data_IF_104353651786
#
_entry.id   IF_104353651786
#
_cell.length_a   1.000
_cell.length_b   1.000
_cell.length_c   1.000
_cell.angle_alpha   90.00
_cell.angle_beta   90.00
_cell.angle_gamma   90.00
#
_symmetry.space_group_name_H-M   'P 1'
#
loop_
_entity.id
_entity.type
_entity.pdbx_description
1 polymer ?
#
# COMPACT_ATOMS: atom_id res chain seq x y z
N UNK A 1 60.89 -9.03 -43.79
CA UNK A 1 60.27 -10.22 -42.58
C UNK A 1 59.84 -8.98 -41.48
N UNK A 2 58.59 -8.76 -41.92
CA UNK A 2 57.89 -8.17 -40.81
C UNK A 2 56.80 -8.74 -39.62
N UNK A 3 56.98 -9.77 -38.85
CA UNK A 3 55.94 -9.91 -38.23
C UNK A 3 55.35 -9.70 -37.62
N UNK A 4 53.96 -9.60 -38.09
CA UNK A 4 52.75 -8.98 -37.07
C UNK A 4 52.71 -9.61 -36.23
N UNK A 5 52.88 -9.03 -35.10
CA UNK A 5 52.14 -9.39 -33.59
C UNK A 5 50.85 -9.75 -33.83
N UNK A 6 50.49 -10.52 -33.79
CA UNK A 6 48.58 -10.64 -33.65
C UNK A 6 49.01 -10.89 -31.94
N UNK A 7 48.14 -10.35 -31.09
CA UNK A 7 47.82 -10.37 -29.75
C UNK A 7 46.86 -11.55 -29.86
N UNK A 8 46.78 -12.30 -28.79
CA UNK A 8 45.91 -13.59 -29.01
C UNK A 8 44.72 -12.35 -28.33
N UNK A 9 43.57 -12.83 -28.84
CA UNK A 9 42.52 -12.51 -28.54
C UNK A 9 42.16 -12.79 -26.71
N UNK A 10 41.78 -11.47 -26.05
CA UNK A 10 41.51 -12.33 -25.08
C UNK A 10 40.06 -12.97 -24.43
N UNK A 11 40.18 -14.01 -23.54
CA UNK A 11 38.83 -15.02 -23.55
C UNK A 11 38.19 -14.29 -24.13
N UNK A 12 37.03 -14.59 -24.73
CA UNK A 12 35.56 -14.14 -25.10
C UNK A 12 34.95 -14.28 -23.80
N UNK A 13 34.33 -12.58 -23.67
CA UNK A 13 33.48 -12.22 -22.65
C UNK A 13 32.53 -13.38 -22.18
N UNK A 14 32.71 -13.88 -21.07
CA UNK A 14 31.96 -15.09 -20.80
C UNK A 14 30.52 -15.00 -20.93
N UNK A 15 30.10 -16.10 -21.47
CA UNK A 15 28.40 -16.56 -21.39
C UNK A 15 28.21 -16.00 -19.89
N UNK A 16 27.48 -14.64 -19.82
CA UNK A 16 26.94 -13.99 -18.08
C UNK A 16 26.14 -15.33 -17.92
N UNK A 17 26.78 -16.41 -17.24
CA UNK A 17 25.61 -17.68 -16.79
C UNK A 17 24.59 -16.51 -15.55
N UNK A 18 22.94 -16.37 -16.13
CA UNK A 18 22.03 -15.73 -15.38
C UNK A 18 21.95 -16.28 -14.31
N UNK A 19 23.06 -15.58 -13.41
CA UNK A 19 23.00 -16.23 -11.57
C UNK A 19 21.25 -15.89 -11.24
N UNK A 20 20.79 -16.80 -10.47
CA UNK A 20 19.48 -15.93 -10.05
C UNK A 20 19.67 -15.83 -8.94
N UNK A 21 19.69 -14.70 -7.98
CA UNK A 21 19.54 -14.72 -6.61
C UNK A 21 18.67 -14.88 -5.75
N UNK A 22 19.23 -15.64 -4.76
CA UNK A 22 18.32 -16.32 -3.67
C UNK A 22 18.51 -15.48 -2.78
N UNK A 23 17.33 -15.25 -1.55
CA UNK A 23 16.55 -14.70 -1.29
C UNK A 23 16.65 -15.91 0.62
N UNK A 24 17.87 -16.13 1.22
CA UNK A 24 18.02 -16.39 2.50
C UNK A 24 17.72 -16.23 3.80
N UNK A 25 16.84 -16.53 4.78
CA UNK A 25 16.37 -16.01 5.75
C UNK A 25 17.22 -16.58 6.63
N UNK A 26 18.38 -15.80 7.35
CA UNK A 26 19.41 -16.37 8.62
C UNK A 26 18.91 -16.28 9.85
N UNK A 27 17.80 -15.23 10.27
CA UNK A 27 17.63 -15.46 11.57
C UNK A 27 15.84 -14.94 11.41
N UNK A 28 14.97 -15.35 12.49
CA UNK A 28 13.62 -15.25 12.17
C UNK A 28 13.33 -15.41 13.69
N UNK A 29 12.82 -14.27 14.22
CA UNK A 29 12.14 -14.34 15.44
C UNK A 29 10.56 -13.62 15.07
N UNK A 30 9.83 -13.46 16.09
CA UNK A 30 8.79 -12.82 16.06
C UNK A 30 8.47 -11.47 16.08
N UNK A 31 9.96 -10.90 16.81
CA UNK A 31 10.25 -9.45 16.69
C UNK A 31 11.14 -9.11 15.93
N UNK A 32 12.08 -10.05 16.09
CA UNK A 32 13.07 -9.56 14.86
C UNK A 32 13.72 -10.66 13.32
N UNK A 33 14.07 -10.00 12.46
CA UNK A 33 14.29 -10.88 11.40
C UNK A 33 15.74 -10.08 10.41
N UNK A 34 16.34 -11.06 10.25
CA UNK A 34 17.45 -11.04 9.25
C UNK A 34 17.35 -11.85 8.16
N UNK A 35 17.54 -11.16 6.73
CA UNK A 35 17.61 -11.77 5.42
C UNK A 35 18.64 -11.16 4.85
N UNK A 36 18.86 -12.15 3.94
CA UNK A 36 20.23 -12.09 2.90
C UNK A 36 19.80 -12.37 1.72
N UNK A 37 19.90 -11.17 0.62
CA UNK A 37 19.97 -11.47 -0.43
C UNK A 37 21.56 -12.20 -1.38
N UNK A 38 21.60 -13.13 -2.09
CA UNK A 38 23.12 -12.91 -2.78
C UNK A 38 22.75 -14.23 -3.79
N UNK A 39 23.59 -14.48 -5.04
CA UNK A 39 24.81 -12.83 -5.89
C UNK A 39 24.10 -11.80 -6.07
N UNK A 40 24.12 -10.71 -5.86
CA UNK A 40 23.57 -9.50 -6.52
C UNK A 40 24.67 -8.94 -7.51
N UNK A 41 24.58 -8.33 -8.67
CA UNK A 41 25.72 -7.63 -9.38
C UNK A 41 26.09 -5.98 -8.42
N UNK A 42 27.20 -5.69 -8.73
CA UNK A 42 27.75 -4.30 -8.12
C UNK A 42 26.99 -3.42 -8.03
N UNK A 43 26.60 -2.68 -7.67
CA UNK A 43 25.71 -1.31 -6.90
C UNK A 43 24.46 -1.92 -6.42
N UNK A 44 23.73 -2.73 -7.07
CA UNK A 44 22.50 -3.62 -6.81
C UNK A 44 22.22 -3.46 -4.83
N UNK A 45 23.09 -4.11 -4.49
CA UNK A 45 23.02 -3.87 -2.93
C UNK A 45 22.18 -2.48 -2.83
N UNK A 46 22.82 -1.07 -2.71
CA UNK A 46 22.31 -0.53 -3.05
C UNK A 46 21.13 -0.17 -3.28
N UNK A 47 20.74 -0.09 -4.08
CA UNK A 47 19.61 0.23 -5.08
C UNK A 47 18.36 -0.71 -4.69
N UNK A 48 18.51 -1.85 -3.68
CA UNK A 48 17.47 -2.54 -3.56
C UNK A 48 17.39 -2.36 -2.14
N UNK A 49 18.28 -2.69 -1.08
CA UNK A 49 18.41 -1.83 0.24
C UNK A 49 17.73 -0.84 0.76
N UNK A 50 17.90 0.46 0.19
CA UNK A 50 17.94 1.67 0.19
C UNK A 50 15.80 1.57 0.19
N UNK A 51 15.55 1.54 -0.85
CA UNK A 51 14.12 1.56 -1.25
C UNK A 51 13.45 0.98 0.08
N UNK A 52 13.78 -0.59 -0.28
CA UNK A 52 13.26 -1.55 0.76
C UNK A 52 12.83 -0.91 2.43
N UNK A 53 14.25 -0.22 2.83
CA UNK A 53 14.28 -0.07 4.35
C UNK A 53 13.03 1.68 4.64
N UNK A 54 12.81 2.40 3.24
CA UNK A 54 12.10 3.42 3.38
C UNK A 54 10.70 2.99 3.00
N UNK A 55 10.38 1.69 1.91
CA UNK A 55 8.91 1.55 2.23
C UNK A 55 8.41 1.07 3.44
N UNK A 56 9.64 -0.11 3.87
CA UNK A 56 9.08 -0.72 5.48
C UNK A 56 8.94 -0.01 6.29
N UNK A 57 9.38 1.35 6.57
CA UNK A 57 8.88 2.55 7.21
C UNK A 57 7.75 3.24 7.02
N UNK A 58 7.95 3.33 5.81
CA UNK A 58 6.93 4.10 5.50
C UNK A 58 5.48 3.55 4.98
N UNK A 59 5.13 2.77 4.48
CA UNK A 59 4.13 1.74 3.78
C UNK A 59 4.05 0.34 4.29
N UNK A 60 3.98 0.00 5.17
CA UNK A 60 3.40 -1.14 6.09
C UNK A 60 2.47 -0.98 6.23
N UNK A 61 1.45 -1.75 5.94
CA UNK A 61 -0.14 -1.46 6.68
C UNK A 61 -0.01 -2.02 8.18
N UNK A 62 -1.02 -1.42 8.76
CA UNK A 62 -1.01 -1.54 9.95
C UNK A 62 -2.37 -1.26 10.85
N UNK A 63 -2.67 -1.77 12.18
CA UNK A 63 -4.21 -1.53 12.44
C UNK A 63 -3.58 -0.18 13.94
N UNK A 64 -4.15 0.44 13.97
CA UNK A 64 -4.09 1.46 15.26
C UNK A 64 -5.41 1.73 16.03
N UNK A 65 -5.49 2.69 16.90
CA UNK A 65 -6.63 3.86 17.90
C UNK A 65 -6.96 4.65 16.64
N UNK A 66 -7.84 4.78 16.27
CA UNK A 66 -7.82 6.22 15.97
C UNK A 66 -8.26 7.35 16.47
N UNK A 67 -9.68 6.71 17.35
CA UNK A 67 -10.16 7.53 18.37
C UNK A 67 -11.33 7.01 19.55
N UNK A 68 -11.26 7.34 21.41
CA UNK A 68 -11.34 6.80 22.23
C UNK A 68 -13.10 7.85 22.21
N UNK A 69 -13.37 6.92 23.13
CA UNK A 69 -14.47 7.60 23.92
C UNK A 69 -14.77 6.81 25.17
N UNK A 70 -14.43 7.99 26.09
CA UNK A 70 -14.71 7.28 27.56
C UNK A 70 -15.85 8.28 27.76
N UNK A 71 -16.52 7.00 29.47
CA UNK A 71 -17.55 7.33 29.93
C UNK A 71 -17.59 8.40 30.43
N UNK A 72 -18.56 9.96 30.74
CA UNK A 72 -18.71 10.55 31.75
C UNK A 72 -17.46 11.33 31.24
N UNK A 73 -16.46 11.39 30.07
CA UNK A 73 -15.31 12.27 30.26
C UNK A 73 -15.90 13.31 28.26
N UNK A 74 -15.69 14.52 28.90
CA UNK A 74 -16.32 15.41 27.54
C UNK A 74 -15.07 15.58 26.83
N UNK A 75 -13.88 16.55 27.35
CA UNK A 75 -12.81 16.51 26.80
C UNK A 75 -11.36 15.92 27.71
N UNK A 76 -10.25 15.99 27.05
CA UNK A 76 -8.97 15.45 27.07
C UNK A 76 -8.17 15.98 28.54
N UNK A 77 -9.16 16.91 28.79
CA UNK A 77 -8.38 17.87 30.25
C UNK A 77 -9.03 17.21 31.66
N UNK A 78 -10.05 16.44 31.72
CA UNK A 78 -10.69 15.96 32.63
C UNK A 78 -9.73 15.13 34.16
N UNK A 79 -9.75 14.85 34.27
CA UNK A 79 -9.91 13.29 35.28
C UNK A 79 -11.17 12.36 35.39
N UNK A 80 -10.80 11.40 35.26
CA UNK A 80 -11.97 10.30 35.72
C UNK A 80 -11.85 9.73 37.71
N UNK A 81 -13.13 10.16 37.85
CA UNK A 81 -13.23 10.01 39.34
C UNK A 81 -13.01 8.39 39.02
N UNK A 82 -12.00 7.88 40.20
CA UNK A 82 -11.85 6.47 40.79
C UNK A 82 -10.85 5.92 39.61
N UNK A 83 -10.50 6.26 39.12
CA UNK A 83 -9.02 6.37 38.42
C UNK A 83 -7.73 6.98 38.60
N UNK A 84 -6.55 6.66 38.72
CA UNK A 84 -5.80 7.60 39.56
C UNK A 84 -4.54 7.83 38.38
N UNK A 85 -4.95 7.49 36.84
CA UNK A 85 -4.36 8.42 36.02
C UNK A 85 -4.86 9.21 35.21
N UNK A 86 -4.69 10.44 34.52
CA UNK A 86 -5.30 11.14 33.89
C UNK A 86 -6.10 11.36 32.58
N UNK A 87 -6.80 11.39 31.85
CA UNK A 87 -7.20 10.83 30.76
C UNK A 87 -6.06 11.45 29.65
N UNK A 88 -5.40 12.45 29.59
CA UNK A 88 -4.36 12.40 28.73
C UNK A 88 -3.32 11.45 28.54
N UNK A 89 -2.85 10.93 29.65
CA UNK A 89 -1.92 9.90 30.32
C UNK A 89 -2.67 8.47 29.83
N UNK A 90 -3.69 8.57 30.00
CA UNK A 90 -4.76 7.09 29.37
C UNK A 90 -4.61 7.36 27.94
N UNK A 91 -5.38 8.25 27.49
CA UNK A 91 -4.37 8.34 26.10
C UNK A 91 -3.41 8.21 25.16
N UNK A 92 -2.13 8.21 26.06
CA UNK A 92 -0.72 7.96 25.80
C UNK A 92 -0.77 6.37 25.80
N UNK A 93 -1.26 6.23 27.02
CA UNK A 93 -1.15 4.68 27.28
C UNK A 93 -1.99 3.83 26.02
N UNK A 94 -3.19 4.34 25.89
CA UNK A 94 -3.87 3.52 24.45
C UNK A 94 -3.00 3.68 22.81
N UNK A 95 -2.28 5.33 22.94
CA UNK A 95 -1.38 4.86 21.59
C UNK A 95 -0.43 3.53 21.27
N UNK A 96 0.08 3.02 23.14
CA UNK A 96 1.03 1.84 22.68
C UNK A 96 0.35 0.76 22.37
N UNK A 97 -1.01 0.59 22.53
CA UNK A 97 -1.86 -0.80 22.34
C UNK A 97 -1.21 -0.91 20.63
N UNK A 98 -0.93 -2.43 20.59
CA UNK A 98 -0.37 -2.87 19.02
C UNK A 98 -1.45 -4.06 19.38
N UNK A 99 -1.71 -3.56 17.62
CA UNK A 99 -3.32 -4.69 17.57
C UNK A 99 -2.80 -5.03 16.05
N UNK A 100 -3.35 -6.42 15.93
CA UNK A 100 -3.51 -7.14 14.75
C UNK A 100 -4.80 -7.30 14.44
N UNK A 101 -4.88 -6.59 13.14
CA UNK A 101 -6.55 -7.32 12.48
C UNK A 101 -6.24 -8.28 11.40
N UNK A 102 -7.00 -9.02 11.38
CA UNK A 102 -6.91 -9.90 10.46
C UNK A 102 -8.29 -9.90 9.17
N UNK A 103 -8.48 -8.47 9.11
CA UNK A 103 -9.94 -7.98 7.98
C UNK A 103 -9.36 -6.51 7.76
N UNK A 104 -9.83 -6.20 6.27
CA UNK A 104 -9.20 -4.65 6.48
C UNK A 104 -10.28 -3.99 6.76
N UNK A 105 -11.33 -4.22 7.67
CA UNK A 105 -12.86 -3.35 8.41
C UNK A 105 -12.44 -2.63 9.30
N UNK A 106 -12.81 -1.07 9.25
CA UNK A 106 -12.78 -1.14 10.59
C UNK A 106 -13.68 -1.47 11.57
N UNK A 107 -13.21 -1.40 13.06
CA UNK A 107 -13.94 -1.99 13.90
C UNK A 107 -14.21 -1.54 15.42
N UNK A 108 -14.87 -1.82 16.42
CA UNK A 108 -14.84 -1.39 17.77
C UNK A 108 -14.54 -2.45 18.78
N UNK A 109 -13.67 -1.86 19.62
CA UNK A 109 -13.39 -2.70 20.60
C UNK A 109 -14.16 -2.06 22.23
N UNK A 110 -14.35 -2.44 23.21
CA UNK A 110 -14.78 -2.12 24.56
C UNK A 110 -13.98 -2.93 25.73
N UNK A 111 -13.40 -1.34 26.58
CA UNK A 111 -13.33 -2.14 28.08
C UNK A 111 -14.41 -1.44 28.68
N UNK A 112 -14.75 -2.96 29.64
CA UNK A 112 -15.46 -2.75 30.64
C UNK A 112 -15.54 -3.52 32.14
N UNK A 113 -14.66 -2.90 33.25
CA UNK A 113 -13.77 -2.78 34.46
C UNK A 113 -14.27 -2.15 35.89
N UNK A 114 -14.36 -3.52 36.70
CA UNK A 114 -15.52 -2.41 37.67
C UNK A 114 -14.27 -2.97 38.83
N UNK A 115 -14.45 -2.85 40.26
CA UNK A 115 -13.27 -3.10 41.06
C UNK A 115 -11.85 -2.51 41.43
N UNK A 116 -11.21 -2.65 42.55
CA UNK A 116 -9.99 -2.29 42.54
C UNK A 116 -8.99 -2.94 41.59
N UNK A 117 -7.96 -2.36 41.43
CA UNK A 117 -7.03 -3.22 40.53
C UNK A 117 -5.92 -2.46 39.21
N UNK A 118 -5.31 -3.23 38.65
CA UNK A 118 -4.70 -2.58 37.56
C UNK A 118 -5.50 -3.02 36.01
N UNK A 119 -5.26 -1.83 35.44
CA UNK A 119 -6.50 -2.89 34.15
C UNK A 119 -5.19 -1.89 33.09
N UNK A 120 -5.20 -4.03 32.46
CA UNK A 120 -4.06 -3.94 31.03
C UNK A 120 -4.98 -3.94 29.95
N UNK A 121 -4.18 -3.88 28.88
CA UNK A 121 -4.82 -4.70 27.98
C UNK A 121 -5.51 -5.37 27.37
N UNK A 122 -5.35 -6.22 27.83
CA UNK A 122 -5.61 -7.94 27.83
C UNK A 122 -6.86 -7.46 28.28
N UNK A 123 -7.49 -6.80 29.10
CA UNK A 123 -9.26 -6.94 29.53
C UNK A 123 -9.92 -6.28 28.49
N UNK A 124 -9.43 -5.41 27.79
CA UNK A 124 -10.32 -5.02 26.34
C UNK A 124 -10.89 -6.65 25.86
N UNK A 125 -12.11 -6.13 25.43
CA UNK A 125 -13.04 -6.87 24.87
C UNK A 125 -12.88 -6.66 23.32
N UNK A 126 -12.07 -7.82 22.48
CA UNK A 126 -12.23 -7.91 21.13
C UNK A 126 -13.12 -8.37 20.31
N UNK A 127 -13.42 -8.06 19.17
CA UNK A 127 -13.79 -8.67 18.31
C UNK A 127 -13.23 -9.78 18.11
N UNK A 128 -13.49 -11.29 17.09
CA UNK A 128 -12.82 -12.09 16.86
C UNK A 128 -11.73 -11.57 15.17
N UNK A 129 -12.00 -10.29 15.20
CA UNK A 129 -10.98 -9.77 14.40
C UNK A 129 -9.72 -8.99 14.30
N UNK A 130 -10.18 -8.78 16.02
CA UNK A 130 -8.48 -8.06 16.06
C UNK A 130 -8.31 -8.81 17.01
N UNK A 131 -6.88 -8.64 17.39
CA UNK A 131 -6.16 -9.67 18.14
C UNK A 131 -4.96 -8.31 18.87
N UNK A 132 -5.33 -7.90 20.57
CA UNK A 132 -3.79 -7.60 21.22
C UNK A 132 -2.71 -8.54 21.20
N UNK A 133 -1.90 -7.22 20.68
CA UNK A 133 -0.36 -8.37 20.83
C UNK A 133 0.70 -8.41 22.09
N UNK A 134 0.38 -7.15 22.73
CA UNK A 134 0.70 -6.83 24.66
C UNK A 134 -0.12 -6.76 25.11
N UNK A 135 -0.76 -7.69 25.90
CA UNK A 135 -2.30 -7.80 26.62
C UNK A 135 -1.63 -7.26 28.11
N UNK A 136 0.30 -7.54 27.81
CA UNK A 136 0.59 -6.62 29.18
C UNK A 136 0.47 -5.36 29.59
N UNK A 137 0.37 -4.87 28.82
CA UNK A 137 0.19 -3.15 28.86
C UNK A 137 -0.70 -2.39 29.64
N UNK A 138 -0.09 -1.75 30.94
CA UNK A 138 -0.88 -0.88 31.79
C UNK A 138 -1.23 0.24 30.88
N UNK A 139 -2.44 0.16 31.47
CA UNK A 139 -3.46 1.28 30.44
C UNK A 139 -3.93 2.34 31.66
N UNK A 140 -4.47 1.44 33.02
CA UNK A 140 -4.81 2.47 34.33
C UNK A 140 -5.13 1.82 35.30
N UNK A 141 -5.01 2.42 36.66
CA UNK A 141 -5.46 1.76 37.69
C UNK A 141 -6.14 2.39 38.40
N UNK A 142 -7.74 0.91 38.60
CA UNK A 142 -8.69 2.06 39.41
C UNK A 142 -8.87 1.95 40.81
N UNK A 143 -8.75 2.59 41.83
CA UNK A 143 -9.09 3.10 43.03
C UNK A 143 -10.24 3.13 43.80
N UNK A 144 -10.33 1.91 44.57
CA UNK A 144 -11.29 1.40 45.09
C UNK A 144 -12.35 0.83 44.58
N UNK A 145 -13.51 -0.13 45.34
CA UNK A 145 -14.57 -1.58 44.87
C UNK A 145 -15.40 -1.02 44.22
N UNK A 146 -16.04 0.30 44.07
CA UNK A 146 -16.76 1.40 43.47
C UNK A 146 -16.31 1.90 42.25
N UNK A 147 -15.28 2.24 41.58
CA UNK A 147 -14.85 2.22 40.71
C UNK A 147 -14.98 1.78 39.16
N UNK A 148 -15.59 2.48 38.27
CA UNK A 148 -15.85 1.60 36.66
C UNK A 148 -15.17 2.33 35.33
N UNK A 149 -14.89 1.40 34.71
CA UNK A 149 -13.82 2.48 33.71
C UNK A 149 -14.95 1.36 32.18
N UNK A 150 -15.30 2.62 31.38
CA UNK A 150 -15.99 2.12 30.00
C UNK A 150 -15.14 2.71 29.10
N UNK A 151 -15.04 1.87 28.32
CA UNK A 151 -14.14 2.99 26.98
C UNK A 151 -14.56 1.83 25.79
N UNK A 152 -14.90 2.71 24.75
CA UNK A 152 -15.33 2.61 23.30
C UNK A 152 -13.64 3.03 22.47
N UNK A 153 -13.06 1.71 21.49
CA UNK A 153 -11.94 2.23 20.91
C UNK A 153 -12.63 1.85 19.89
N UNK A 154 -12.07 2.92 18.96
CA UNK A 154 -12.10 2.40 17.13
C UNK A 154 -11.17 2.22 16.51
N UNK A 155 -10.76 1.35 16.14
CA UNK A 155 -9.37 0.61 15.64
C UNK A 155 -9.81 1.01 13.89
N UNK A 156 -8.99 1.08 13.49
CA UNK A 156 -8.91 1.50 11.91
C UNK A 156 -7.27 0.65 11.21
N UNK A 157 -7.40 0.07 9.81
CA UNK A 157 -6.28 -0.21 9.50
C UNK A 157 -5.74 0.91 8.46
N UNK A 158 -4.53 1.48 8.32
CA UNK A 158 -3.87 2.73 7.66
C UNK A 158 -2.50 1.86 7.48
N UNK A 159 -1.90 3.34 6.67
CA UNK A 159 -0.38 3.19 6.33
C UNK A 159 0.31 4.62 6.98
N UNK A 160 1.55 4.22 7.70
CA UNK A 160 2.28 5.15 8.13
C UNK A 160 1.80 6.32 9.56
N UNK A 161 1.40 7.56 9.53
CA UNK A 161 1.63 8.22 10.66
C UNK A 161 0.09 9.01 9.78
N UNK A 162 -1.22 9.34 11.06
CA UNK A 162 -2.12 10.23 11.04
C UNK A 162 -2.09 10.64 12.12
N UNK A 163 -2.05 12.23 12.39
CA UNK A 163 -2.41 13.05 13.21
C UNK A 163 -3.76 13.24 13.66
N UNK A 164 -4.64 13.26 15.05
CA UNK A 164 -5.47 13.26 15.59
C UNK A 164 -5.92 14.80 14.75
N UNK A 165 -6.78 14.80 14.65
CA UNK A 165 -7.77 15.96 13.60
C UNK A 165 -9.29 16.07 14.52
N UNK A 166 -9.92 17.02 14.97
CA UNK A 166 -10.33 17.13 15.73
C UNK A 166 -11.30 18.20 14.77
N UNK A 167 -11.98 17.19 14.19
CA UNK A 167 -12.76 17.65 12.91
C UNK A 167 -14.04 18.64 13.07
N UNK A 168 -13.91 19.78 13.50
CA UNK A 168 -14.80 20.86 13.45
C UNK A 168 -16.10 21.02 12.56
N UNK A 169 -15.73 20.15 11.51
CA UNK A 169 -16.94 20.15 10.14
C UNK A 169 -17.38 18.50 9.94
N UNK A 170 -17.63 17.84 10.46
CA UNK A 170 -18.22 16.54 10.16
C UNK A 170 -19.37 16.15 11.10
N UNK A 171 -20.89 16.43 11.11
CA UNK A 171 -21.95 16.20 11.70
C UNK A 171 -22.66 14.53 12.23
N UNK A 172 -21.24 13.77 11.98
CA UNK A 172 -21.37 12.25 11.89
C UNK A 172 -20.61 12.12 13.72
N UNK A 173 -19.68 12.74 14.48
CA UNK A 173 -18.68 12.83 15.41
C UNK A 173 -19.69 12.68 16.42
N UNK A 174 -19.74 11.97 17.17
CA UNK A 174 -20.71 12.13 18.37
C UNK A 174 -19.80 12.98 20.01
N UNK A 175 -20.63 13.48 20.30
CA UNK A 175 -19.89 14.44 21.45
C UNK A 175 -19.52 13.19 22.24
N UNK A 176 -18.04 13.69 22.99
CA UNK A 176 -17.67 12.89 23.76
C UNK A 176 -16.54 11.81 23.16
N UNK A 177 -16.26 12.14 22.31
CA UNK A 177 -15.00 11.24 21.32
C UNK A 177 -13.73 12.37 21.16
N UNK A 178 -12.32 11.67 21.72
CA UNK A 178 -11.60 11.84 21.61
C UNK A 178 -10.49 11.53 20.78
N UNK A 179 -10.02 12.13 19.93
CA UNK A 179 -9.54 11.74 18.74
C UNK A 179 -8.13 11.26 18.95
N UNK A 180 -7.62 10.20 18.65
CA UNK A 180 -5.87 10.37 19.05
C UNK A 180 -5.42 9.54 17.62
N UNK A 181 -4.10 9.79 17.67
CA UNK A 181 -3.08 10.11 16.34
C UNK A 181 -2.98 8.63 16.35
N UNK A 182 -3.04 7.86 15.31
CA UNK A 182 -2.66 6.82 14.70
C UNK A 182 -1.43 6.80 14.22
N UNK A 183 -0.68 5.64 14.75
CA UNK A 183 0.91 4.78 14.12
C UNK A 183 0.47 3.61 13.89
N UNK A 184 0.02 3.81 12.25
CA UNK A 184 -0.30 2.58 11.78
C UNK A 184 0.89 1.66 11.30
N UNK A 185 2.38 1.96 11.68
CA UNK A 185 3.54 1.25 11.10
C UNK A 185 4.05 0.10 12.73
N UNK A 186 3.97 -1.07 11.64
CA UNK A 186 4.35 -2.14 12.68
C UNK A 186 6.56 -2.59 12.67
N UNK A 187 6.44 -1.58 12.05
CA UNK A 187 7.70 -1.86 12.07
C UNK A 187 8.96 -0.70 12.87
N UNK A 188 9.36 -1.00 13.42
CA UNK A 188 10.36 0.41 14.86
C UNK A 188 11.56 0.50 13.98
N UNK A 189 12.12 -0.33 13.43
CA UNK A 189 13.78 -0.07 13.08
C UNK A 189 13.61 -0.90 11.97
N UNK A 190 14.56 -0.68 10.73
CA UNK A 190 15.25 -1.35 9.79
C UNK A 190 16.93 -1.03 9.30
N UNK A 191 17.58 -1.51 9.62
CA UNK A 191 19.14 -1.51 8.96
C UNK A 191 19.86 -2.62 7.82
N UNK A 192 20.21 -2.46 7.22
CA UNK A 192 20.86 -2.59 6.00
C UNK A 192 22.25 -2.86 5.82
N UNK A 193 23.33 -4.09 5.41
CA UNK A 193 24.74 -4.05 5.43
C UNK A 193 25.06 -4.74 3.70
N UNK A 194 26.21 -4.19 2.93
CA UNK A 194 26.05 -4.96 1.59
C UNK A 194 27.56 -4.96 2.02
N UNK A 195 27.43 -6.48 1.52
CA UNK A 195 29.23 -7.55 1.85
C UNK A 195 29.20 -7.65 0.40
N UNK A 196 30.71 -7.91 0.07
CA UNK A 196 30.86 -8.58 -0.87
C UNK A 196 30.94 -10.35 -0.52
N UNK A 197 30.65 -10.76 -1.72
CA UNK A 197 30.23 -12.12 -2.21
C UNK A 197 31.04 -12.89 -3.45
N UNK A 198 31.84 -13.86 -3.16
CA UNK A 198 32.45 -14.32 -4.07
C UNK A 198 31.63 -15.62 -4.85
N UNK A 199 31.78 -15.84 -6.19
CA UNK A 199 30.64 -16.96 -6.37
C UNK A 199 31.61 -17.13 -8.00
N UNK A 200 32.30 -18.61 -7.57
CA UNK A 200 33.05 -19.17 -8.33
C UNK A 200 34.40 -18.50 -8.34
N UNK A 201 35.00 -18.25 -9.19
CA UNK A 201 36.26 -17.45 -9.60
C UNK A 201 35.98 -15.63 -9.80
N UNK A 202 34.71 -15.19 -9.02
CA UNK A 202 33.94 -13.86 -9.61
C UNK A 202 34.29 -13.77 -8.10
N UNK A 203 34.71 -12.37 -7.80
CA UNK A 203 34.50 -11.60 -6.49
C UNK A 203 34.15 -10.44 -6.09
N UNK A 204 33.36 -9.97 -7.25
CA UNK A 204 32.67 -8.63 -7.48
C UNK A 204 31.24 -8.30 -7.33
N UNK A 205 30.51 -9.61 -7.05
CA UNK A 205 29.17 -9.41 -6.63
C UNK A 205 28.95 -8.99 -5.07
N UNK A 206 27.83 -8.73 -4.43
CA UNK A 206 27.17 -8.17 -3.31
C UNK A 206 26.15 -9.23 -3.02
N UNK A 207 26.12 -9.22 -1.57
CA UNK A 207 25.27 -9.44 -0.74
C UNK A 207 24.58 -8.68 0.00
N UNK A 208 23.31 -8.58 0.36
CA UNK A 208 22.44 -7.53 0.36
C UNK A 208 22.25 -8.10 2.05
N UNK A 209 22.21 -7.69 3.06
CA UNK A 209 21.93 -8.45 4.38
C UNK A 209 21.16 -7.41 5.24
N UNK A 210 19.96 -7.34 5.04
CA UNK A 210 18.32 -6.97 6.02
C UNK A 210 17.97 -7.18 7.57
N UNK A 211 17.98 -6.19 8.09
CA UNK A 211 17.69 -5.94 9.99
C UNK A 211 16.11 -5.91 9.98
N UNK A 212 15.42 -6.33 10.39
CA UNK A 212 14.06 -5.42 10.31
C UNK A 212 13.43 -5.96 11.87
N UNK A 213 13.18 -5.23 12.53
CA UNK A 213 12.87 -5.04 14.18
C UNK A 213 11.36 -4.42 13.99
N UNK A 214 10.53 -5.38 14.31
CA UNK A 214 8.68 -4.81 14.64
C UNK A 214 8.24 -5.18 15.90
N UNK A 215 7.26 -4.91 15.75
CA UNK A 215 6.45 -4.87 16.98
C UNK A 215 5.85 -5.94 17.26
N UNK A 216 5.89 -7.47 16.78
CA UNK A 216 5.33 -8.13 16.90
C UNK A 216 3.73 -8.56 16.41
N UNK A 217 2.95 -7.09 15.60
CA UNK A 217 2.22 -7.00 14.95
C UNK A 217 2.45 -7.98 13.71
N UNK A 218 2.90 -7.63 12.88
CA UNK A 218 3.72 -8.23 11.69
C UNK A 218 5.12 -9.03 11.79
N UNK A 219 5.24 -10.50 11.06
CA UNK A 219 6.47 -11.40 11.31
C UNK A 219 7.18 -10.39 10.60
N UNK A 220 8.99 -10.66 11.11
CA UNK A 220 9.63 -9.39 9.88
C UNK A 220 9.91 -9.92 8.87
N UNK A 221 9.99 -11.09 8.35
CA UNK A 221 9.40 -11.73 6.54
C UNK A 221 8.59 -11.47 5.71
N UNK A 222 7.26 -11.56 6.62
CA UNK A 222 6.00 -11.06 5.92
C UNK A 222 5.94 -9.75 5.57
N UNK A 223 6.25 -8.92 6.77
CA UNK A 223 6.84 -7.35 6.46
C UNK A 223 7.58 -7.18 5.03
N UNK A 224 9.05 -7.77 5.00
CA UNK A 224 10.26 -7.64 3.88
C UNK A 224 9.17 -7.66 2.84
N UNK A 225 8.40 -9.02 2.55
CA UNK A 225 7.95 -9.29 1.32
C UNK A 225 6.43 -8.22 1.15
N UNK A 226 5.56 -7.63 1.68
CA UNK A 226 4.51 -7.06 1.44
C UNK A 226 5.66 -5.36 1.23
N UNK A 227 6.43 -4.90 1.69
CA UNK A 227 7.40 -4.21 1.25
C UNK A 227 8.06 -3.96 -0.32
N UNK A 228 8.17 -5.39 -0.49
CA UNK A 228 8.75 -5.74 -1.90
C UNK A 228 7.71 -5.56 -3.10
N UNK A 229 6.48 -6.77 -2.36
CA UNK A 229 5.20 -6.20 -3.27
C UNK A 229 4.98 -4.91 -3.71
N UNK A 230 4.36 -3.68 -2.41
CA UNK A 230 4.41 -2.65 -2.23
C UNK A 230 5.67 -1.86 -3.54
N UNK A 231 6.76 -2.35 -3.47
CA UNK A 231 8.01 -1.32 -4.55
C UNK A 231 7.55 -1.97 -5.84
N UNK A 232 7.45 -3.38 -6.15
CA UNK A 232 7.38 -3.95 -7.38
C UNK A 232 5.49 -2.76 -8.01
N UNK A 233 4.64 -2.57 -7.34
CA UNK A 233 3.70 -2.38 -7.81
C UNK A 233 3.72 -0.94 -8.23
N UNK A 234 4.72 0.13 -7.17
CA UNK A 234 5.11 1.21 -7.69
C UNK A 234 6.30 0.99 -8.95
N UNK A 235 7.32 0.40 -9.18
CA UNK A 235 7.63 0.29 -10.44
C UNK A 235 6.89 -0.40 -11.53
N UNK A 236 6.06 -0.95 -11.51
CA UNK A 236 4.72 -1.49 -12.10
C UNK A 236 4.60 -0.29 -13.11
N UNK A 237 4.20 1.22 -12.17
CA UNK A 237 4.23 1.85 -13.14
C UNK A 237 4.87 2.81 -14.23
N UNK A 238 5.74 2.16 -13.99
CA UNK A 238 7.28 2.96 -14.74
C UNK A 238 7.55 2.09 -15.92
N UNK A 239 7.08 0.46 -15.67
CA UNK A 239 7.53 -0.31 -16.50
C UNK A 239 6.29 -0.13 -17.91
N UNK A 240 5.34 0.45 -17.67
CA UNK A 240 4.28 1.41 -18.86
C UNK A 240 3.99 1.99 -18.99
N UNK A 241 5.05 2.93 -18.77
CA UNK A 241 5.44 5.10 -19.24
C UNK A 241 4.61 4.80 -20.92
N UNK A 242 5.00 3.84 -21.32
CA UNK A 242 4.83 4.36 -23.04
C UNK A 242 3.75 3.18 -23.72
N UNK A 243 3.08 1.84 -23.07
CA UNK A 243 1.58 1.63 -23.61
C UNK A 243 0.41 2.75 -23.15
N UNK A 244 0.32 3.50 -24.35
CA UNK A 244 -0.75 4.87 -24.49
C UNK A 244 -1.59 4.10 -23.89
N UNK A 245 -2.29 4.93 -22.76
CA UNK A 245 -3.54 4.53 -22.20
C UNK A 245 -4.55 4.66 -22.65
N UNK A 246 -4.73 3.89 -24.02
CA UNK A 246 -6.34 3.95 -24.86
C UNK A 246 -7.19 4.47 -24.00
N UNK A 247 -8.01 5.85 -23.82
CA UNK A 247 -8.86 6.66 -23.04
C UNK A 247 -9.64 5.43 -23.20
N UNK A 248 -10.30 4.62 -22.05
CA UNK A 248 -11.61 3.80 -22.46
C UNK A 248 -11.22 2.32 -21.55
N UNK A 249 -10.09 1.74 -21.68
CA UNK A 249 -9.79 0.49 -20.16
C UNK A 249 -9.79 1.22 -19.27
N UNK A 250 -10.52 1.29 -18.34
CA UNK A 250 -10.55 1.16 -16.59
C UNK A 250 -9.66 0.20 -16.27
N UNK A 251 -8.80 0.73 -15.33
CA UNK A 251 -7.73 0.25 -15.02
C UNK A 251 -7.70 -0.90 -14.04
N UNK A 252 -7.50 -2.14 -15.02
CA UNK A 252 -7.52 -3.41 -14.32
C UNK A 252 -6.24 -3.61 -13.40
N UNK A 253 -6.22 -3.00 -11.97
CA UNK A 253 -5.62 -3.32 -11.33
C UNK A 253 -5.30 -5.45 -11.52
N UNK A 254 -4.48 -5.59 -11.90
CA UNK A 254 -3.90 -6.84 -12.13
C UNK A 254 -3.94 -7.55 -10.68
N UNK A 255 -4.81 -7.69 -9.90
CA UNK A 255 -5.37 -8.84 -8.70
C UNK A 255 -5.12 -10.24 -9.56
N UNK A 256 -4.09 -10.40 -9.86
CA UNK A 256 -3.43 -11.58 -10.34
C UNK A 256 -1.64 -11.76 -9.85
N UNK A 257 -2.07 -12.31 -8.85
CA UNK A 257 -1.01 -12.58 -7.92
C UNK A 257 0.17 -13.19 -8.70
N UNK A 258 1.70 -12.69 -8.66
CA UNK A 258 2.38 -13.44 -9.40
C UNK A 258 2.61 -15.03 -9.54
N UNK A 259 2.27 -15.94 -8.73
CA UNK A 259 2.37 -17.43 -8.98
C UNK A 259 1.20 -17.89 -9.82
N UNK A 260 0.24 -16.73 -10.38
CA UNK A 260 -1.01 -17.52 -11.26
C UNK A 260 0.17 -17.33 -12.59
N UNK A 261 0.53 -15.93 -13.30
CA UNK A 261 1.30 -15.37 -14.15
C UNK A 261 2.56 -16.03 -15.05
N UNK A 262 2.84 -16.86 -13.80
CA UNK A 262 3.87 -17.90 -14.28
C UNK A 262 3.58 -19.25 -14.30
N UNK A 263 2.23 -19.53 -13.89
CA UNK A 263 1.70 -20.57 -14.00
C UNK A 263 1.94 -21.38 -16.03
N UNK A 264 1.71 -22.72 -15.95
CA UNK A 264 2.17 -23.55 -17.06
C UNK A 264 0.51 -23.35 -17.56
N UNK A 265 0.04 -22.86 -18.87
CA UNK A 265 -0.65 -23.87 -19.97
C UNK A 265 -1.22 -24.97 -19.24
N UNK A 266 -0.70 -25.65 -19.26
CA UNK A 266 -0.70 -27.14 -18.80
C UNK A 266 -1.67 -27.39 -17.62
N UNK A 267 -1.72 -26.48 -16.44
CA UNK A 267 -2.43 -26.73 -15.19
C UNK A 267 -3.83 -26.33 -15.20
N UNK A 268 -3.90 -25.63 -16.41
CA UNK A 268 -5.62 -24.97 -17.14
C UNK A 268 -5.89 -26.33 -17.15
N UNK A 269 -6.61 -26.92 -17.08
CA UNK A 269 -7.53 -27.98 -17.38
C UNK A 269 -8.02 -27.93 -18.49
N UNK A 270 -7.47 -27.61 -19.98
CA UNK A 270 -8.02 -27.28 -21.24
C UNK A 270 -8.39 -28.49 -21.98
N UNK A 271 -9.07 -28.08 -22.82
CA UNK A 271 -9.02 -29.67 -23.95
C UNK A 271 -7.88 -29.73 -24.71
N UNK A 272 -7.73 -31.15 -24.96
CA UNK A 272 -6.52 -31.36 -25.85
C UNK A 272 -6.76 -30.44 -27.20
N UNK A 273 -7.84 -30.05 -27.51
CA UNK A 273 -7.35 -28.92 -28.71
C UNK A 273 -6.63 -27.88 -28.58
N UNK A 274 -7.27 -27.12 -27.56
CA UNK A 274 -7.61 -25.40 -27.26
C UNK A 274 -5.42 -25.89 -26.68
N UNK A 275 -5.24 -26.71 -26.10
CA UNK A 275 -3.85 -26.86 -24.87
C UNK A 275 -2.61 -27.19 -26.77
N UNK A 276 -2.91 -28.08 -27.38
CA UNK A 276 -2.58 -28.41 -28.56
C UNK A 276 -2.21 -27.29 -29.36
N UNK A 277 -3.34 -25.91 -29.55
CA UNK A 277 -3.22 -24.78 -30.15
C UNK A 277 -2.38 -23.98 -29.85
N UNK A 278 -2.53 -23.55 -28.35
CA UNK A 278 -1.58 -22.88 -27.57
C UNK A 278 0.24 -23.05 -27.63
N UNK A 279 0.13 -24.30 -27.37
CA UNK A 279 1.69 -25.36 -27.51
C UNK A 279 2.46 -24.79 -28.48
N UNK A 280 1.87 -25.06 -29.88
CA UNK A 280 1.65 -24.39 -31.50
C UNK A 280 2.56 -23.11 -31.49
N UNK A 281 1.79 -22.38 -30.78
CA UNK A 281 1.96 -20.98 -30.90
C UNK A 281 3.13 -20.25 -29.85
N UNK A 282 3.72 -21.54 -29.90
CA UNK A 282 4.52 -21.27 -28.62
C UNK A 282 3.96 -20.46 -27.29
N UNK A 283 2.89 -20.80 -26.92
CA UNK A 283 2.54 -19.98 -25.70
C UNK A 283 2.58 -21.21 -24.92
N UNK A 284 3.18 -20.50 -23.60
CA UNK A 284 3.62 -21.74 -22.90
C UNK A 284 3.12 -21.40 -21.64
N UNK A 285 2.67 -20.34 -21.01
CA UNK A 285 2.36 -19.81 -19.59
C UNK A 285 0.89 -18.72 -19.57
N UNK A 286 0.45 -18.80 -18.39
CA UNK A 286 -0.92 -18.38 -18.79
C UNK A 286 -0.42 -16.64 -18.64
N UNK A 287 0.53 -16.06 -18.31
CA UNK A 287 0.83 -14.55 -18.68
C UNK A 287 0.64 -14.32 -19.66
N UNK A 288 1.57 -15.13 -20.67
CA UNK A 288 1.62 -15.17 -22.25
C UNK A 288 0.53 -14.87 -22.79
N UNK A 289 -0.81 -15.72 -22.32
CA UNK A 289 -2.21 -15.40 -22.77
C UNK A 289 -2.35 -13.68 -22.64
N UNK A 290 -2.52 -13.87 -20.99
CA UNK A 290 -3.40 -12.32 -20.78
C UNK A 290 -3.05 -11.12 -21.18
N UNK A 291 -1.15 -11.29 -21.86
CA UNK A 291 -1.05 -10.34 -22.42
C UNK A 291 -1.38 -10.14 -23.75
N UNK A 292 -1.67 -11.02 -24.40
CA UNK A 292 -2.31 -11.12 -26.10
C UNK A 292 -3.86 -11.08 -26.27
N UNK A 293 -4.42 -9.76 -27.20
CA UNK A 293 -5.33 -9.71 -27.55
C UNK A 293 -6.55 -11.23 -28.02
N UNK A 294 -7.71 -10.64 -27.78
CA UNK A 294 -8.52 -12.38 -28.05
C UNK A 294 -8.43 -12.19 -30.03
N UNK A 295 -8.22 -10.90 -30.54
CA UNK A 295 -7.98 -11.15 -32.03
C UNK A 295 -6.86 -11.90 -32.54
N UNK A 296 -6.11 -11.58 -31.94
CA UNK A 296 -4.49 -12.34 -31.86
C UNK A 296 -4.40 -13.71 -31.77
N UNK A 297 -5.51 -14.33 -30.34
CA UNK A 297 -5.59 -15.71 -30.18
C UNK A 297 -6.23 -16.07 -31.65
N UNK A 298 -7.27 -15.66 -31.98
CA UNK A 298 -8.16 -16.15 -32.61
C UNK A 298 -7.34 -16.70 -34.42
N UNK A 299 -6.10 -15.35 -34.52
CA UNK A 299 -5.33 -16.23 -35.61
C UNK A 299 -4.51 -16.95 -35.43
N UNK A 300 -4.72 -17.84 -34.25
CA UNK A 300 -3.79 -19.17 -34.11
C UNK A 300 -4.20 -20.31 -34.67
N UNK A 301 -3.54 -21.31 -35.89
CA UNK A 301 -4.04 -22.40 -36.47
C UNK A 301 -4.96 -23.06 -35.75
N UNK A 302 -6.36 -23.21 -36.30
CA UNK A 302 -7.04 -24.13 -35.58
C UNK A 302 -7.75 -23.80 -34.14
N UNK A 303 -7.27 -22.59 -33.73
CA UNK A 303 -7.69 -22.15 -32.77
C UNK A 303 -9.10 -20.81 -33.01
N UNK A 304 -10.14 -21.28 -32.39
CA UNK A 304 -11.48 -20.67 -32.70
C UNK A 304 -12.04 -19.87 -31.50
N UNK A 305 -13.34 -19.71 -31.89
CA UNK A 305 -13.96 -19.52 -31.28
C UNK A 305 -14.75 -20.24 -29.73
N UNK A 306 -14.41 -21.14 -29.98
CA UNK A 306 -15.15 -22.55 -29.09
C UNK A 306 -13.52 -22.67 -27.97
N UNK A 307 -12.60 -22.56 -28.90
CA UNK A 307 -11.17 -22.57 -27.42
C UNK A 307 -11.20 -21.10 -26.88
N UNK A 308 -11.71 -20.17 -27.27
CA UNK A 308 -12.00 -18.90 -26.82
C UNK A 308 -12.55 -18.86 -25.61
N UNK A 309 -13.73 -19.44 -25.52
CA UNK A 309 -14.25 -19.40 -24.30
C UNK A 309 -14.19 -20.38 -23.76
N UNK A 310 -13.70 -21.51 -24.05
CA UNK A 310 -13.70 -22.54 -22.96
C UNK A 310 -11.89 -22.19 -21.76
N UNK A 311 -11.23 -21.27 -22.73
CA UNK A 311 -9.82 -20.39 -21.95
C UNK A 311 -10.50 -19.18 -21.36
N UNK A 312 -11.25 -18.91 -21.44
CA UNK A 312 -11.69 -17.35 -20.72
C UNK A 312 -12.79 -17.98 -19.69
N UNK A 313 -13.54 -19.22 -19.80
CA UNK A 313 -14.62 -19.82 -18.08
C UNK A 313 -13.39 -20.46 -17.34
N UNK A 314 -12.07 -21.34 -18.55
CA UNK A 314 -11.14 -21.57 -17.24
C UNK A 314 -10.01 -20.47 -16.24
N UNK A 315 -10.24 -19.73 -17.40
CA UNK A 315 -9.31 -18.06 -16.65
C UNK A 315 -10.24 -17.83 -15.81
N UNK A 316 -11.43 -17.76 -15.83
CA UNK A 316 -12.33 -17.47 -15.08
C UNK A 316 -12.85 -18.08 -13.26
N UNK A 317 -12.97 -18.92 -13.58
CA UNK A 317 -12.82 -20.02 -12.45
C UNK A 317 -11.78 -20.44 -11.56
N UNK A 318 -10.16 -19.47 -12.32
CA UNK A 318 -9.41 -19.08 -11.77
C UNK A 318 -8.98 -18.06 -11.05
N UNK A 319 -10.48 -17.27 -11.02
CA UNK A 319 -10.09 -15.58 -10.39
C UNK A 319 -9.38 -14.71 -11.63
N UNK A 320 -9.12 -14.93 -12.85
CA UNK A 320 -8.27 -14.38 -13.55
C UNK A 320 -9.65 -14.24 -14.95
N UNK A 321 -10.16 -13.33 -14.71
CA UNK A 321 -10.72 -12.17 -16.11
C UNK A 321 -12.16 -12.29 -16.48
N UNK A 322 -13.20 -12.32 -15.52
CA UNK A 322 -14.27 -11.54 -16.25
C UNK A 322 -14.14 -10.04 -16.21
N UNK A 323 -13.92 -9.55 -17.96
CA UNK A 323 -15.06 -9.32 -19.07
C UNK A 323 -14.91 -8.84 -20.51
N UNK A 324 -15.13 -9.84 -21.04
CA UNK A 324 -14.98 -9.46 -22.98
C UNK A 324 -16.20 -9.96 -23.07
N UNK A 325 -17.27 -9.17 -23.99
CA UNK A 325 -17.80 -9.57 -25.23
C UNK A 325 -18.76 -10.70 -25.52
N UNK A 326 -20.00 -10.47 -25.03
CA UNK A 326 -20.70 -10.17 -26.51
C UNK A 326 -22.16 -10.08 -26.08
N UNK A 327 -22.92 -9.40 -26.49
CA UNK A 327 -24.24 -9.02 -27.05
C UNK A 327 -24.57 -8.78 -28.41
N UNK A 328 -24.70 -10.49 -28.85
CA UNK A 328 -25.27 -10.61 -30.31
C UNK A 328 -25.53 -12.23 -30.61
N UNK A 329 -26.58 -13.01 -30.53
CA UNK A 329 -27.54 -13.54 -31.48
C UNK A 329 -28.45 -14.36 -31.15
N UNK A 330 -29.74 -13.69 -31.11
CA UNK A 330 -30.92 -14.57 -31.98
C UNK A 330 -31.85 -14.35 -31.78
N UNK A 331 -32.99 -14.76 -32.99
CA UNK A 331 -33.81 -14.30 -33.38
C UNK A 331 -35.31 -14.86 -32.46
N UNK A 332 -36.65 -14.35 -33.02
CA UNK A 332 -37.65 -15.28 -33.27
C UNK A 332 -39.04 -15.10 -31.96
N UNK A 333 -39.91 -14.47 -32.27
CA UNK A 333 -41.30 -14.19 -31.61
C UNK A 333 -41.86 -15.61 -31.04
N UNK A 334 -42.49 -14.75 -30.06
CA UNK A 334 -44.04 -15.43 -29.70
C UNK A 334 -44.69 -14.64 -28.66
N UNK A 335 -46.04 -14.55 -28.36
CA UNK A 335 -47.14 -14.52 -27.58
C UNK A 335 -46.74 -14.21 -26.21
N UNK A 336 -47.70 -13.27 -25.61
CA UNK A 336 -48.46 -13.33 -24.42
C UNK A 336 -47.86 -12.70 -23.26
N UNK A 337 -48.34 -11.89 -22.25
CA UNK A 337 -49.27 -10.86 -22.36
C UNK A 337 -49.62 -9.90 -20.90
N UNK A 338 -50.05 -8.89 -20.88
CA UNK A 338 -49.99 -8.17 -19.91
C UNK A 338 -48.73 -7.72 -18.94
N UNK A 339 -48.73 -6.35 -18.71
CA UNK A 339 -49.52 -4.89 -18.89
C UNK A 339 -48.63 -4.18 -17.98
N UNK A 340 -48.48 -2.93 -18.01
CA UNK A 340 -48.54 -2.21 -17.33
C UNK A 340 -48.55 -0.13 -17.73
N UNK A 341 -50.15 0.36 -17.08
CA UNK A 341 -50.26 1.72 -17.49
C UNK A 341 -49.14 2.36 -16.07
N UNK A 342 -48.78 3.75 -16.56
CA UNK A 342 -48.21 4.86 -15.26
C UNK A 342 -47.19 4.99 -15.85
N UNK A 343 -47.40 6.75 -16.18
CA UNK A 343 -46.19 7.55 -15.61
C UNK A 343 -45.06 8.21 -16.82
N UNK A 344 -45.81 8.58 -17.86
CA UNK A 344 -45.48 9.93 -18.63
C UNK A 344 -45.12 11.41 -17.65
N UNK A 345 -43.70 11.57 -17.01
CA UNK A 345 -43.94 13.15 -16.54
C UNK A 345 -42.44 13.32 -16.29
N UNK A 346 -41.83 14.44 -17.55
CA UNK A 346 -40.93 15.22 -17.16
C UNK A 346 -39.30 14.44 -17.50
N UNK A 347 -38.96 14.63 -18.42
CA UNK A 347 -37.40 14.17 -18.93
C UNK A 347 -36.65 15.18 -20.19
N UNK A 348 -37.24 16.68 -20.50
CA UNK A 348 -36.67 17.11 -21.12
C UNK A 348 -34.70 17.34 -20.83
N UNK A 349 -34.04 17.14 -21.48
CA UNK A 349 -32.82 17.17 -21.55
C UNK A 349 -32.17 19.10 -21.98
N UNK A 350 -31.46 19.23 -20.67
CA UNK A 350 -30.85 20.68 -20.91
C UNK A 350 -30.15 21.06 -21.86
N UNK A 351 -30.79 22.03 -22.29
CA UNK A 351 -29.85 22.76 -23.87
C UNK A 351 -28.56 23.63 -23.19
N UNK A 352 -27.41 23.61 -24.23
CA UNK A 352 -26.48 24.21 -23.64
C UNK A 352 -26.33 25.52 -23.43
N UNK A 353 -27.17 26.24 -24.02
CA UNK A 353 -27.81 27.67 -23.55
C UNK A 353 -28.47 27.55 -21.89
N UNK A 354 -29.06 26.74 -21.09
CA UNK A 354 -29.48 26.67 -20.11
C UNK A 354 -28.14 26.99 -19.25
N UNK A 355 -27.11 26.15 -19.61
CA UNK A 355 -26.33 26.26 -18.33
C UNK A 355 -25.02 27.42 -18.74
N UNK A 356 -25.21 27.82 -19.81
CA UNK A 356 -24.53 29.19 -19.88
C UNK A 356 -25.10 30.75 -18.92
N UNK A 357 -26.84 30.39 -18.48
CA UNK A 357 -27.68 31.38 -17.86
C UNK A 357 -27.24 31.37 -16.54
N UNK A 358 -26.92 29.76 -16.12
CA UNK A 358 -27.04 29.48 -15.05
C UNK A 358 -25.56 29.90 -14.06
N UNK A 359 -24.28 30.09 -15.53
CA UNK A 359 -23.50 30.55 -15.17
C UNK A 359 -23.27 32.03 -14.93
N UNK A 360 -24.15 32.65 -15.69
CA UNK A 360 -24.29 34.19 -15.37
C UNK A 360 -25.37 34.88 -13.82
N UNK A 361 -25.95 34.20 -13.47
CA UNK A 361 -26.55 34.41 -11.94
C UNK A 361 -25.76 34.47 -10.67
N UNK A 362 -24.34 34.20 -10.62
CA UNK A 362 -23.79 34.45 -8.97
C UNK A 362 -22.83 35.60 -9.21
N UNK A 363 -23.82 36.92 -8.41
CA UNK A 363 -22.92 37.72 -7.87
C UNK A 363 -23.04 37.56 -6.53
N UNK A 364 -21.48 37.93 -5.95
CA UNK A 364 -21.47 37.96 -4.67
C UNK A 364 -21.44 38.96 -3.75
N UNK A 365 -22.19 39.18 -2.55
CA UNK A 365 -22.35 40.52 -1.99
C UNK A 365 -21.43 40.96 -1.39
N UNK A 366 -20.88 42.53 -1.77
CA UNK A 366 -19.86 42.93 -0.79
C UNK A 366 -20.22 43.58 0.68
N UNK A 367 -19.44 43.87 1.30
CA UNK A 367 -19.22 44.53 2.56
C UNK A 367 -17.85 45.07 2.87
N UNK A 368 -17.31 46.33 2.95
CA UNK A 368 -16.06 46.81 2.75
C UNK A 368 -15.26 46.39 4.40
N UNK A 369 -13.96 46.82 3.87
CA UNK A 369 -12.43 47.09 4.85
C UNK A 369 -11.78 47.60 3.72
N UNK A 370 -11.60 48.98 3.86
CA UNK A 370 -9.92 49.17 3.45
C UNK A 370 -8.75 49.07 4.58
N UNK A 371 -8.16 49.00 3.37
CA UNK A 371 -6.27 48.36 4.00
C UNK A 371 -5.88 50.22 3.44
N UNK A 372 -4.98 50.64 4.51
CA UNK A 372 -4.35 52.08 4.03
C UNK A 372 -3.26 51.76 3.28
N UNK A 373 -3.15 52.78 1.75
CA UNK A 373 -2.40 53.42 1.35
C UNK A 373 -1.36 54.26 2.21
N UNK A 374 -0.24 54.28 2.12
CA UNK A 374 0.62 55.25 2.13
C UNK A 374 2.32 55.11 2.67
N UNK A 375 3.35 56.14 1.98
CA UNK A 375 4.63 55.75 2.35
C UNK A 375 5.60 55.15 1.48
N UNK A 376 6.11 55.36 0.44
CA UNK A 376 7.79 55.05 -0.02
C UNK A 376 8.93 55.33 0.81
N UNK A 377 9.42 54.20 0.46
CA UNK A 377 11.01 54.17 1.19
C UNK A 377 11.74 52.90 0.75
N UNK A 378 12.50 53.10 -0.37
CA UNK A 378 13.60 52.19 -0.38
C UNK A 378 13.48 50.72 -0.80
N UNK A 379 13.89 50.39 -1.96
CA UNK A 379 15.18 50.40 -2.52
C UNK A 379 15.71 48.85 -2.88
N UNK A 380 15.85 47.89 -3.96
CA UNK A 380 16.69 47.26 -3.72
C UNK A 380 17.99 47.01 -4.09
N UNK A 381 19.04 46.38 -3.08
CA UNK A 381 19.95 45.92 -3.11
C UNK A 381 20.51 44.59 -3.17
N UNK A 382 20.72 44.14 -4.18
CA UNK A 382 21.83 43.60 -4.54
C UNK A 382 23.02 42.90 -3.51
N UNK A 383 22.84 41.88 -3.69
CA UNK A 383 23.60 40.66 -2.51
C UNK A 383 24.30 40.31 -3.97
N UNK A 384 25.42 40.99 -4.42
CA UNK A 384 26.88 40.75 -5.08
C UNK A 384 27.90 39.70 -3.59
N UNK A 385 28.34 38.47 -4.82
CA UNK A 385 29.76 37.97 -4.15
C UNK A 385 30.52 38.78 -3.12
N UNK A 386 31.17 38.64 -1.73
CA UNK A 386 32.24 38.93 -1.36
C UNK A 386 33.00 37.45 -1.56
N UNK A 387 34.27 37.23 -1.87
CA UNK A 387 35.27 36.70 -1.80
C UNK A 387 36.07 37.33 -0.56
N UNK A 388 36.19 36.79 0.19
CA UNK A 388 37.54 37.54 0.80
C UNK A 388 38.39 36.31 1.98
N UNK A 389 39.35 36.03 0.69
CA UNK A 389 40.57 35.78 1.38
C UNK A 389 41.36 36.23 2.43
N UNK A 390 41.49 35.67 3.88
CA UNK A 390 41.68 35.63 4.93
C UNK A 390 43.24 34.55 4.99
N UNK A 391 44.43 34.96 4.59
CA UNK A 391 45.61 34.50 5.05
C UNK A 391 46.34 35.30 6.12
N UNK A 392 46.17 34.23 7.25
CA UNK A 392 46.94 34.16 8.01
C UNK A 392 47.79 33.41 8.68
N UNK A 393 49.23 33.70 8.53
CA UNK A 393 50.37 32.67 9.22
C UNK A 393 50.65 32.91 10.21
N UNK A 394 51.24 31.88 10.69
CA UNK A 394 52.18 31.81 11.89
C UNK A 394 51.13 31.67 13.77
N UNK A 395 51.48 30.59 14.61
CA UNK A 395 52.39 30.04 14.85
C UNK A 395 51.98 28.98 15.95
N UNK A 396 53.00 27.49 15.75
CA UNK A 396 53.15 26.70 17.31
C UNK A 396 53.39 25.61 17.16
N UNK A 397 54.27 24.70 17.25
CA UNK A 397 55.10 23.16 17.73
C UNK A 397 54.60 22.31 16.89
#
# INVERSE_FOLDING_TARGET
MLDTFILPAGPAEGVVESLKPEVLVLETDDTYGKVAVEPLMRGFGLTIGNPLRRILLSSTNGSAVTWVKIEDVVHEYTAIPGVKEEVMELLLNIKRIRIRSQSDRSGKMRLEVTGEGLVCAGDISTSSDFEIVNPDLHLATLDGPSSRLFIEFNVEQGVGYQQAVQSDMSDTTPVGVLPVDAIFSPVTKVNYNVERTRVGQVTDYERLVLEVWTDGTIKPVDAVREAADNLVNHFFLFSNLNKAIEPGVERTSLTVSPEIFQTPIDRLELSPRTLNCLKRAHITKVGEVLEMADEDLLKIRNFGEKSLTELRDKLAERGIGAQSGNVSSLEEGSTGSVGVADLEAAGGALTAQDIRDLLAAGDAPESTAELPRDAAGWSTEDDQDDDQDDDDEEDDE
#
